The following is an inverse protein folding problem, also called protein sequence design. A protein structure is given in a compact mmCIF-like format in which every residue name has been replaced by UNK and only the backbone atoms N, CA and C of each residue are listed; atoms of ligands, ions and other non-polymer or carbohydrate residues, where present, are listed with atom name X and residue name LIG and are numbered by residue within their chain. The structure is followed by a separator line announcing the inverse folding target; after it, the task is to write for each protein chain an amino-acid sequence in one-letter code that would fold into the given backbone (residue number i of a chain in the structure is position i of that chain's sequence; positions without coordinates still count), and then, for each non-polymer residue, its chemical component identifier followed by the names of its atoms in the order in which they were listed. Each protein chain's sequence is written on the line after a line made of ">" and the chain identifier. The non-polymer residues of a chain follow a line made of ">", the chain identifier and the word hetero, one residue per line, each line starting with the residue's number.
data_IF_956102302714
#
_entry.id   IF_956102302714
#
_cell.length_a   1.000
_cell.length_b   1.000
_cell.length_c   1.000
_cell.angle_alpha   90.00
_cell.angle_beta   90.00
_cell.angle_gamma   90.00
#
_symmetry.space_group_name_H-M   'P 1'
#
loop_
_entity.id
_entity.type
_entity.pdbx_description
1 polymer ?
#
# COMPACT_ATOMS: atom_id res chain seq x y z
N UNK A 1 -9.87 -31.61 3.76
CA UNK A 1 -9.60 -31.78 1.67
C UNK A 1 -7.99 -31.27 1.70
N UNK A 2 -7.11 -31.53 1.76
CA UNK A 2 -5.81 -31.14 1.05
C UNK A 2 -5.12 -30.84 -0.53
N UNK A 3 -5.69 -29.91 -0.78
CA UNK A 3 -5.82 -29.26 -2.11
C UNK A 3 -4.18 -30.01 -2.58
N UNK A 4 -4.28 -30.77 -3.88
CA UNK A 4 -3.50 -31.36 -5.10
C UNK A 4 -2.49 -29.70 -5.11
N UNK A 5 -1.26 -30.19 -5.53
CA UNK A 5 -0.34 -29.15 -5.56
C UNK A 5 -0.72 -28.50 -7.08
N UNK A 6 -1.40 -28.96 -8.45
CA UNK A 6 -1.49 -28.76 -9.29
C UNK A 6 -2.36 -27.25 -9.31
N UNK A 7 -3.43 -27.96 -8.48
CA UNK A 7 -4.99 -27.31 -7.88
C UNK A 7 -4.28 -25.46 -7.02
N UNK A 8 -3.37 -25.89 -6.58
CA UNK A 8 -2.74 -24.54 -5.81
C UNK A 8 -2.43 -24.03 -6.62
N UNK A 9 -1.64 -24.55 -7.45
CA UNK A 9 -0.82 -23.61 -8.46
C UNK A 9 -1.78 -22.56 -9.89
N UNK A 10 -2.57 -23.91 -10.31
CA UNK A 10 -3.46 -22.86 -10.92
C UNK A 10 -4.71 -22.05 -10.29
N UNK A 11 -5.44 -21.78 -8.79
CA UNK A 11 -5.58 -21.17 -8.53
C UNK A 11 -4.37 -20.15 -7.44
N UNK A 12 -3.34 -19.86 -8.03
CA UNK A 12 -2.27 -18.82 -7.77
C UNK A 12 -2.54 -18.19 -9.11
N UNK A 13 -2.48 -18.70 -10.44
CA UNK A 13 -2.69 -18.41 -11.64
C UNK A 13 -3.84 -17.61 -11.95
N UNK A 14 -4.71 -17.86 -11.73
CA UNK A 14 -6.16 -17.95 -11.81
C UNK A 14 -6.15 -16.49 -10.91
N UNK A 15 -5.86 -16.60 -9.86
CA UNK A 15 -5.86 -15.29 -8.66
C UNK A 15 -5.32 -14.08 -9.25
N UNK A 16 -4.07 -14.25 -9.66
CA UNK A 16 -3.02 -13.43 -10.65
C UNK A 16 -3.28 -12.81 -11.69
N UNK A 17 -4.18 -13.39 -12.58
CA UNK A 17 -4.79 -12.94 -13.40
C UNK A 17 -6.14 -12.25 -13.33
N UNK A 18 -7.04 -12.48 -12.38
CA UNK A 18 -7.85 -11.79 -11.66
C UNK A 18 -7.19 -10.31 -11.70
N UNK A 19 -6.35 -10.38 -10.85
CA UNK A 19 -5.59 -9.25 -10.66
C UNK A 19 -5.10 -8.23 -11.43
N UNK A 20 -4.60 -8.85 -12.15
CA UNK A 20 -3.86 -8.08 -13.55
C UNK A 20 -5.11 -7.23 -14.33
N UNK A 21 -6.04 -8.33 -14.48
CA UNK A 21 -6.79 -7.83 -15.53
C UNK A 21 -7.86 -6.92 -14.88
N UNK A 22 -8.00 -6.54 -13.29
CA UNK A 22 -9.10 -5.93 -12.90
C UNK A 22 -8.56 -4.60 -12.04
N UNK A 23 -8.82 -3.22 -12.00
CA UNK A 23 -8.47 -2.13 -11.87
C UNK A 23 -8.91 -2.36 -10.44
N UNK A 24 -9.67 -3.10 -9.58
CA UNK A 24 -9.87 -3.42 -8.30
C UNK A 24 -8.90 -4.49 -7.62
N UNK A 25 -8.94 -4.43 -6.05
CA UNK A 25 -8.39 -5.29 -5.46
C UNK A 25 -8.68 -6.82 -5.56
N UNK A 26 -8.68 -7.74 -6.01
CA UNK A 26 -9.33 -9.09 -5.82
C UNK A 26 -8.84 -9.40 -3.90
N UNK A 27 -10.07 -10.26 -3.66
CA UNK A 27 -10.47 -10.74 -2.55
C UNK A 27 -9.50 -12.05 -2.87
N UNK A 28 -7.77 -12.28 -1.65
CA UNK A 28 -7.08 -13.16 -1.48
C UNK A 28 -7.50 -14.49 -0.98
N UNK A 29 -7.06 -15.27 -1.84
CA UNK A 29 -7.74 -16.97 -1.25
C UNK A 29 -6.84 -17.02 0.22
N UNK A 30 -5.70 -16.61 0.72
CA UNK A 30 -5.15 -16.79 2.24
C UNK A 30 -4.81 -15.40 3.00
N UNK A 31 -4.25 -15.32 4.20
CA UNK A 31 -4.52 -14.53 4.59
C UNK A 31 -3.20 -13.58 4.50
N UNK A 32 -2.10 -14.34 4.21
CA UNK A 32 -0.89 -14.01 4.31
C UNK A 32 -0.03 -14.50 2.71
N UNK A 33 0.85 -14.06 2.67
CA UNK A 33 1.99 -14.30 1.17
C UNK A 33 2.91 -15.79 1.14
N UNK A 34 2.91 -15.74 2.98
CA UNK A 34 3.34 -16.83 4.05
C UNK A 34 2.55 -17.85 3.74
N UNK A 35 1.32 -17.98 4.36
CA UNK A 35 0.46 -19.24 4.27
C UNK A 35 0.36 -19.66 2.90
N UNK A 36 0.18 -18.83 1.99
CA UNK A 36 0.56 -19.31 0.26
C UNK A 36 1.42 -20.09 0.00
N UNK A 37 2.37 -19.31 0.12
CA UNK A 37 3.92 -20.28 -0.21
C UNK A 37 3.82 -21.62 0.50
N UNK A 38 3.97 -21.44 2.04
CA UNK A 38 4.33 -22.75 2.84
C UNK A 38 2.85 -23.82 2.03
N UNK A 39 1.66 -23.23 1.52
CA UNK A 39 0.87 -24.14 0.68
C UNK A 39 1.67 -25.09 -0.22
N UNK A 40 1.78 -23.95 -0.80
CA UNK A 40 3.06 -24.40 -2.23
C UNK A 40 3.77 -25.37 -2.16
N UNK A 41 4.85 -24.72 -0.85
CA UNK A 41 5.99 -25.83 -0.78
C UNK A 41 5.55 -27.19 -0.34
N UNK A 42 4.76 -27.51 0.55
CA UNK A 42 4.22 -28.61 1.48
C UNK A 42 3.84 -29.55 0.57
N UNK A 43 3.35 -29.41 -0.27
CA UNK A 43 2.54 -30.04 -1.43
C UNK A 43 3.94 -30.24 -2.90
N UNK A 44 5.20 -29.72 -2.63
CA UNK A 44 6.05 -29.78 -3.43
C UNK A 44 6.59 -31.69 -3.42
N UNK A 45 6.57 -31.98 -4.62
CA UNK A 45 7.30 -33.78 -4.53
C UNK A 45 9.04 -33.24 -3.98
N UNK A 46 8.81 -34.37 -3.06
CA UNK A 46 10.55 -34.64 -3.04
C UNK A 46 11.02 -35.66 -3.79
N UNK A 47 11.75 -35.24 -4.79
CA UNK A 47 12.22 -36.31 -5.68
C UNK A 47 13.80 -36.67 -6.06
N UNK A 48 14.17 -37.53 -7.03
CA UNK A 48 15.47 -37.75 -7.28
C UNK A 48 15.96 -36.66 -8.67
N UNK A 49 17.63 -37.22 -9.29
CA UNK A 49 18.42 -35.96 -9.32
C UNK A 49 17.49 -35.26 -11.21
N UNK A 50 16.67 -36.53 -12.00
CA UNK A 50 15.37 -35.48 -12.71
C UNK A 50 14.25 -34.72 -12.30
N UNK A 51 13.61 -34.99 -10.79
CA UNK A 51 12.52 -34.04 -10.43
C UNK A 51 13.24 -32.83 -9.88
N UNK A 52 14.72 -32.74 -9.85
CA UNK A 52 15.19 -31.63 -9.76
C UNK A 52 15.09 -30.45 -10.33
N UNK A 53 14.95 -30.43 -11.92
CA UNK A 53 14.93 -29.39 -13.27
C UNK A 53 13.60 -29.21 -13.05
N UNK A 54 12.50 -29.77 -12.88
CA UNK A 54 11.47 -29.95 -12.98
C UNK A 54 10.66 -28.81 -11.52
N UNK A 55 11.15 -29.15 -10.67
CA UNK A 55 10.99 -28.87 -9.04
C UNK A 55 11.70 -27.20 -8.84
N UNK A 56 12.91 -27.08 -9.68
CA UNK A 56 13.42 -25.41 -9.66
C UNK A 56 12.30 -24.74 -10.87
N UNK A 57 12.19 -25.42 -12.18
CA UNK A 57 11.23 -24.89 -12.90
C UNK A 57 9.99 -24.50 -12.35
N UNK A 58 9.20 -25.63 -11.26
CA UNK A 58 8.21 -24.98 -10.44
C UNK A 58 8.24 -24.06 -9.81
N UNK A 59 9.61 -24.01 -9.17
CA UNK A 59 9.81 -22.94 -7.85
C UNK A 59 9.51 -21.72 -8.49
N UNK A 60 10.05 -21.47 -9.56
CA UNK A 60 10.72 -20.36 -10.55
C UNK A 60 9.40 -19.65 -11.16
N UNK A 61 8.15 -20.89 -11.55
CA UNK A 61 7.26 -20.47 -11.90
C UNK A 61 6.37 -19.73 -10.76
N UNK A 62 6.70 -19.99 -9.61
CA UNK A 62 5.66 -19.65 -8.88
C UNK A 62 6.35 -18.07 -8.10
N UNK A 63 7.70 -17.86 -8.31
CA UNK A 63 8.42 -16.49 -7.80
C UNK A 63 7.84 -15.75 -8.56
N UNK A 64 8.16 -16.42 -10.06
CA UNK A 64 7.53 -14.75 -11.26
C UNK A 64 6.14 -14.32 -11.03
N UNK A 65 5.18 -15.89 -10.59
CA UNK A 65 3.78 -15.60 -10.68
C UNK A 65 3.99 -14.53 -9.09
N UNK A 66 4.35 -15.13 -8.11
CA UNK A 66 4.20 -14.46 -6.75
C UNK A 66 4.85 -13.25 -7.31
N UNK A 67 5.66 -12.38 -8.05
CA UNK A 67 6.83 -11.45 -7.84
C UNK A 67 5.51 -10.19 -9.01
N UNK A 68 4.67 -10.27 -9.76
CA UNK A 68 4.03 -10.44 -10.53
C UNK A 68 2.76 -9.89 -10.09
N UNK A 69 2.26 -10.85 -9.35
CA UNK A 69 0.87 -10.10 -8.41
C UNK A 69 1.41 -9.21 -7.01
N UNK A 70 2.25 -9.42 -6.34
CA UNK A 70 2.56 -8.36 -5.07
C UNK A 70 2.92 -7.39 -5.77
N UNK A 71 3.82 -6.95 -7.34
CA UNK A 71 3.75 -5.89 -7.81
C UNK A 71 2.39 -5.33 -7.86
N UNK A 72 1.45 -5.43 -8.69
CA UNK A 72 0.12 -4.65 -9.07
C UNK A 72 -0.60 -4.96 -8.07
N UNK A 73 -0.45 -5.58 -6.95
CA UNK A 73 -1.18 -5.46 -5.67
C UNK A 73 -0.83 -3.74 -5.14
N UNK A 74 0.68 -4.00 -4.98
CA UNK A 74 0.82 -3.08 -4.43
C UNK A 74 0.77 -1.56 -5.23
N UNK A 75 1.04 -1.89 -6.33
CA UNK A 75 0.44 -0.45 -7.24
C UNK A 75 -0.82 -0.01 -6.93
N UNK A 76 -1.82 -1.12 -7.15
CA UNK A 76 -2.94 -0.20 -6.86
C UNK A 76 -3.76 0.35 -5.59
N UNK A 77 -3.05 -0.67 -4.45
CA UNK A 77 -2.99 -0.34 -2.98
C UNK A 77 -2.29 1.18 -2.71
N UNK A 78 -1.17 1.61 -3.93
CA UNK A 78 -0.54 2.72 -3.53
C UNK A 78 -1.12 4.32 -4.36
N UNK A 79 -1.96 3.45 -5.50
CA UNK A 79 -3.55 4.13 -6.17
C UNK A 79 -4.45 4.31 -5.21
N UNK A 80 -4.62 3.80 -4.60
CA UNK A 80 -5.87 3.86 -3.38
C UNK A 80 -5.18 4.87 -2.56
N UNK A 81 -3.87 4.94 -2.03
CA UNK A 81 -3.27 5.95 -1.13
C UNK A 81 -3.09 7.05 -1.55
N UNK A 82 -2.71 7.39 -2.92
CA UNK A 82 -2.18 8.49 -3.64
C UNK A 82 -3.48 9.36 -4.10
N UNK A 83 -4.63 8.76 -4.17
CA UNK A 83 -6.12 9.03 -4.64
C UNK A 83 -6.95 9.41 -3.56
N UNK A 84 -6.27 9.16 -2.10
CA UNK A 84 -6.96 9.75 -1.18
C UNK A 84 -8.17 8.61 -0.44
N UNK A 85 -8.06 7.66 -1.40
CA UNK A 85 -9.47 7.00 -1.12
C UNK A 85 -9.17 5.71 -0.15
N UNK A 86 -10.37 5.42 0.48
CA UNK A 86 -10.64 4.07 1.42
C UNK A 86 -9.73 2.88 1.06
N UNK A 87 -8.84 2.60 1.58
CA UNK A 87 -7.85 1.11 1.22
C UNK A 87 -8.71 -0.16 2.15
N UNK A 88 -9.40 -0.89 1.14
CA UNK A 88 -10.41 -1.71 1.79
C UNK A 88 -9.62 -3.03 2.69
N UNK A 89 -9.56 -3.25 3.46
CA UNK A 89 -8.03 -3.50 4.55
C UNK A 89 -8.82 -4.91 4.93
N UNK A 90 -9.79 -5.46 4.16
CA UNK A 90 -10.25 -7.15 4.07
C UNK A 90 -10.08 -7.36 3.27
N UNK A 91 -9.48 -6.58 1.71
CA UNK A 91 -9.12 -7.57 0.80
C UNK A 91 -7.44 -7.63 0.88
N UNK A 92 -6.47 -7.07 2.38
CA UNK A 92 -5.27 -7.21 2.29
C UNK A 92 -4.76 -7.95 2.52
N UNK A 93 -3.36 -8.74 2.39
CA UNK A 93 -2.57 -9.86 2.58
C UNK A 93 -2.18 -8.84 3.79
N UNK A 94 -1.94 -10.00 5.33
CA UNK A 94 -1.10 -9.04 6.44
C UNK A 94 -0.02 -8.42 6.01
N UNK A 95 0.75 -8.80 5.03
CA UNK A 95 2.12 -8.67 4.95
C UNK A 95 2.06 -6.64 4.23
N UNK A 96 0.89 -7.12 3.65
CA UNK A 96 0.60 -5.62 2.90
C UNK A 96 -0.24 -4.39 4.24
N UNK A 97 -1.21 -5.02 4.72
CA UNK A 97 -1.13 -3.97 5.92
C UNK A 97 -0.12 -3.80 7.06
N UNK A 98 0.84 -4.52 7.24
CA UNK A 98 2.08 -3.88 7.68
C UNK A 98 2.85 -3.39 6.78
N UNK A 99 3.06 -3.38 5.47
CA UNK A 99 4.17 -2.40 4.48
C UNK A 99 3.24 -0.92 4.61
N UNK A 100 1.32 -1.12 4.85
CA UNK A 100 0.69 0.54 4.98
C UNK A 100 0.66 1.24 6.00
N UNK A 101 1.19 0.89 7.44
CA UNK A 101 1.44 0.96 8.41
C UNK A 101 1.51 1.99 8.84
N UNK A 102 2.97 2.56 8.08
CA UNK A 102 3.98 3.71 8.03
C UNK A 102 3.24 4.79 7.51
N UNK A 103 2.77 5.01 6.18
CA UNK A 103 2.08 5.04 5.41
C UNK A 103 1.20 6.16 6.22
N UNK A 104 -0.06 5.53 6.39
CA UNK A 104 -1.42 5.58 6.80
C UNK A 104 -0.97 6.74 8.10
N UNK A 105 0.17 6.27 8.51
CA UNK A 105 0.82 6.84 10.28
C UNK A 105 1.24 8.40 9.86
N UNK A 106 2.09 8.48 8.55
CA UNK A 106 2.42 9.59 8.05
C UNK A 106 1.48 10.27 7.04
N UNK A 107 0.05 9.76 6.88
CA UNK A 107 -0.57 10.74 6.27
C UNK A 107 -1.23 11.50 7.74
N UNK A 108 -0.99 13.02 6.45
CA UNK A 108 -0.99 13.98 7.65
C UNK A 108 -2.84 13.81 7.49
N UNK A 109 -3.35 14.65 8.73
CA UNK A 109 -4.80 13.98 8.11
C UNK A 109 -5.44 15.38 7.43
N UNK A 110 -6.02 14.73 6.39
CA UNK A 110 -6.79 15.82 5.19
C UNK A 110 -7.50 16.91 5.81
N UNK A 111 -7.85 16.45 7.01
CA UNK A 111 -8.52 16.79 8.34
C UNK A 111 -7.75 18.07 9.70
N UNK A 112 -6.72 18.74 9.14
CA UNK A 112 -6.15 19.65 9.83
C UNK A 112 -7.26 20.54 9.53
N UNK A 113 -8.26 20.95 10.19
CA UNK A 113 -9.26 22.14 9.64
C UNK A 113 -8.35 23.23 9.57
N UNK A 114 -8.73 23.94 8.57
CA UNK A 114 -8.24 24.99 8.32
C UNK A 114 -8.83 26.20 8.94
N UNK A 115 -7.79 27.77 9.11
CA UNK A 115 -8.63 28.27 9.97
C UNK A 115 -7.89 29.67 8.45
N UNK A 116 -8.64 30.80 8.46
CA UNK A 116 -8.52 31.89 8.20
C UNK A 116 -7.50 32.60 9.27
N UNK A 117 -6.36 32.87 8.39
CA UNK A 117 -5.49 34.08 9.61
C UNK A 117 -5.02 35.63 8.96
N UNK A 118 -5.30 36.29 9.89
CA UNK A 118 -4.56 37.44 9.42
C UNK A 118 -3.81 38.28 10.38
N UNK A 119 -2.53 38.59 9.29
CA UNK A 119 -1.92 39.04 9.65
C UNK A 119 -1.44 40.65 9.92
N UNK A 120 -1.39 40.67 11.18
CA UNK A 120 -1.20 41.97 11.58
C UNK A 120 -0.24 43.07 11.53
N UNK A 121 1.30 42.17 10.91
CA UNK A 121 2.54 42.69 10.79
C UNK A 121 2.91 42.20 9.79
N UNK A 122 4.13 42.60 9.39
CA UNK A 122 4.62 42.06 7.65
C UNK A 122 5.73 40.70 8.44
N UNK A 123 4.95 39.42 7.90
CA UNK A 123 5.29 37.47 8.76
C UNK A 123 6.03 37.42 7.35
N UNK A 124 7.48 36.68 7.45
CA UNK A 124 8.24 35.80 6.53
C UNK A 124 7.99 34.70 6.49
N UNK A 125 8.04 33.81 5.54
CA UNK A 125 8.08 32.42 5.00
C UNK A 125 7.70 31.42 6.20
N UNK A 126 6.95 30.71 5.72
CA UNK A 126 6.36 29.76 6.91
C UNK A 126 6.39 28.28 6.18
N UNK A 127 7.29 27.60 6.87
CA UNK A 127 7.41 25.97 6.49
C UNK A 127 5.61 25.67 7.19
N UNK A 128 5.22 24.66 6.79
CA UNK A 128 3.55 24.31 7.88
C UNK A 128 4.12 22.75 8.05
N UNK A 129 3.21 22.64 9.03
CA UNK A 129 3.48 20.71 9.54
C UNK A 129 2.86 19.71 8.23
N UNK A 130 2.24 20.39 7.01
CA UNK A 130 1.93 19.98 5.89
C UNK A 130 3.09 19.79 4.77
N UNK A 131 4.04 20.36 5.18
CA UNK A 131 5.19 20.27 4.45
C UNK A 131 5.36 21.56 2.84
N UNK A 132 4.12 22.01 2.90
CA UNK A 132 4.28 23.30 2.40
C UNK A 132 4.68 24.90 2.70
N UNK A 133 4.98 25.58 2.12
CA UNK A 133 5.62 26.54 2.36
C UNK A 133 4.83 27.91 2.06
N UNK A 134 4.34 28.63 2.97
CA UNK A 134 3.60 29.95 2.98
C UNK A 134 4.17 31.24 3.25
N UNK A 135 3.96 32.22 2.20
CA UNK A 135 4.16 34.04 2.51
C UNK A 135 5.05 33.76 1.29
N UNK A 136 5.90 35.06 1.80
CA UNK A 136 5.90 35.69 2.80
C UNK A 136 4.73 36.79 2.11
N UNK A 137 4.53 37.28 3.80
CA UNK A 137 2.94 38.05 3.99
C UNK A 137 3.37 39.20 4.58
N UNK A 138 2.61 40.26 3.65
CA UNK A 138 3.05 41.80 4.34
C UNK A 138 1.32 42.07 5.30
N UNK A 139 1.27 42.92 5.73
CA UNK A 139 0.43 43.87 7.05
C UNK A 139 -0.55 44.18 6.12
N UNK A 140 -1.71 43.22 7.10
CA UNK A 140 -3.17 42.41 7.00
C UNK A 140 -3.36 41.58 5.78
N UNK A 141 -2.70 40.68 5.26
CA UNK A 141 -2.75 39.74 4.19
C UNK A 141 -3.51 39.01 5.06
N UNK A 142 -4.60 37.77 4.27
CA UNK A 142 -4.98 36.94 4.72
C UNK A 142 -4.99 35.48 4.19
N UNK A 143 -4.40 34.74 5.07
CA UNK A 143 -3.86 33.53 4.28
C UNK A 143 -4.76 32.46 5.40
N UNK A 144 -5.32 31.17 4.35
CA UNK A 144 -5.95 29.70 4.53
C UNK A 144 -4.57 28.95 5.35
N UNK A 145 -4.64 28.54 6.71
CA UNK A 145 -3.51 27.70 7.52
C UNK A 145 -4.13 26.80 7.71
N UNK A 146 -3.35 25.25 8.28
CA UNK A 146 -3.63 24.42 8.86
C UNK A 146 -3.78 25.30 10.26
N UNK A 147 -4.71 24.43 11.08
CA UNK A 147 -5.17 25.07 12.64
C UNK A 147 -4.08 25.00 13.71
N UNK A 148 -2.98 24.04 13.36
CA UNK A 148 -1.91 23.90 14.08
C UNK A 148 -0.87 24.73 14.02
N UNK A 149 -0.57 25.36 12.66
CA UNK A 149 0.45 25.98 12.20
C UNK A 149 -0.38 27.32 12.62
N UNK A 150 -1.39 27.85 12.41
CA UNK A 150 -2.26 28.86 13.30
C UNK A 150 -2.55 29.02 14.45
N UNK A 151 -2.50 27.94 15.39
CA UNK A 151 -2.61 28.14 16.68
C UNK A 151 -0.95 28.64 17.05
N UNK A 152 0.29 27.86 16.36
CA UNK A 152 1.82 28.08 16.86
C UNK A 152 1.93 29.85 16.30
N UNK A 153 1.42 30.27 15.49
CA UNK A 153 1.75 31.87 15.09
C UNK A 153 0.49 32.79 16.10
N UNK A 154 -0.20 32.47 16.92
CA UNK A 154 -0.65 32.88 17.62
C UNK A 154 -0.23 32.97 19.08
N UNK A 155 1.09 32.50 19.40
CA UNK A 155 2.04 32.80 20.58
C UNK A 155 2.92 33.44 20.31
#
# INVERSE_FOLDING_TARGET
>A
MSLSINELLRKLLEFTQMEVNSDELQRPLYESYAQLIQGIVNNLPTGNTSDKELLESMVNMVKETLTVLVRRRIEKIMGYYRAGKIIPQELLFMEEKRFLTPFLDLRIPEAVGVVLVSFRENFPMIRSVTGSTYGPFTQFDIAVLPRTDAEDLRR
#
